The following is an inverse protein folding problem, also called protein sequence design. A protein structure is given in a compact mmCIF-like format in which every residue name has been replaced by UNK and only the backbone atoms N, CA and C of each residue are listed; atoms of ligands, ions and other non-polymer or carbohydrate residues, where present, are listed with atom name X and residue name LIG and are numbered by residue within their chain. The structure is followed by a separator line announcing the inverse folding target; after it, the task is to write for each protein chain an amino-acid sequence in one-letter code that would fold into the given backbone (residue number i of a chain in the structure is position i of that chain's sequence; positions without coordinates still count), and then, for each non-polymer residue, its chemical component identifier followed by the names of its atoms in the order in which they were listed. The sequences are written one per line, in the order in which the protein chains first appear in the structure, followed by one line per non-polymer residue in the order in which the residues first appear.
data_IF_616348234124
#
_entry.id   IF_616348234124
#
_cell.length_a   1.000
_cell.length_b   1.000
_cell.length_c   1.000
_cell.angle_alpha   90.00
_cell.angle_beta   90.00
_cell.angle_gamma   90.00
#
_symmetry.space_group_name_H-M   'P 1'
#
loop_
_entity.id
_entity.type
_entity.pdbx_description
1 polymer ?
#
# COMPACT_ATOMS: atom_id res chain seq x y z
N UNK A 1 19.99 -12.92 17.79
CA UNK A 1 19.42 -11.86 17.26
C UNK A 1 20.11 -10.37 17.74
N UNK A 2 20.23 -10.44 18.56
CA UNK A 2 20.27 -9.18 19.66
C UNK A 2 21.37 -8.24 18.70
N UNK A 3 22.52 -9.13 18.79
CA UNK A 3 23.94 -8.51 18.25
C UNK A 3 23.42 -8.10 16.53
N UNK A 4 22.73 -8.56 15.51
CA UNK A 4 22.54 -7.95 14.18
C UNK A 4 22.08 -6.92 14.48
N UNK A 5 21.19 -6.39 15.60
CA UNK A 5 19.93 -5.56 15.43
C UNK A 5 21.48 -4.45 16.08
N UNK A 6 22.04 -4.54 16.63
CA UNK A 6 22.94 -3.57 16.93
C UNK A 6 23.44 -2.80 15.97
N UNK A 7 24.05 -4.19 14.86
CA UNK A 7 25.37 -3.39 13.84
C UNK A 7 24.07 -2.43 13.24
N UNK A 8 22.50 -3.03 12.74
CA UNK A 8 22.11 -2.16 12.06
C UNK A 8 21.97 -0.54 12.47
N UNK A 9 21.33 -0.51 13.70
CA UNK A 9 21.63 0.62 14.42
C UNK A 9 22.74 1.64 13.89
N UNK A 10 23.85 0.90 14.57
CA UNK A 10 25.26 1.86 14.35
C UNK A 10 25.03 1.82 12.71
N UNK A 11 24.85 0.70 11.97
CA UNK A 11 25.53 1.57 10.46
C UNK A 11 24.19 2.52 10.15
N UNK A 12 22.55 2.42 10.46
CA UNK A 12 22.05 3.56 9.89
C UNK A 12 22.53 4.77 10.47
N UNK A 13 23.38 4.96 11.51
CA UNK A 13 23.92 6.25 12.32
C UNK A 13 25.19 6.50 11.21
N UNK A 14 25.70 5.51 10.98
CA UNK A 14 27.11 5.75 10.15
C UNK A 14 26.62 7.21 8.75
N UNK A 15 25.51 5.80 8.00
CA UNK A 15 25.24 6.63 6.85
C UNK A 15 24.61 7.95 7.35
N UNK A 16 23.93 8.31 8.42
CA UNK A 16 23.19 9.51 8.33
C UNK A 16 24.67 10.56 8.84
N UNK A 17 25.57 10.02 9.25
CA UNK A 17 26.93 11.07 9.32
C UNK A 17 27.41 11.09 8.69
N UNK A 18 27.54 10.26 7.46
CA UNK A 18 28.10 10.70 5.89
C UNK A 18 29.79 9.77 6.47
N UNK A 19 29.88 9.02 7.50
CA UNK A 19 31.17 8.05 7.43
C UNK A 19 30.97 6.99 6.85
N UNK A 20 29.84 6.41 6.07
CA UNK A 20 30.47 4.89 5.71
C UNK A 20 29.67 4.86 4.12
N UNK A 21 30.44 4.33 3.15
CA UNK A 21 29.52 4.17 2.07
C UNK A 21 28.37 3.16 1.73
N UNK A 22 27.12 3.63 1.06
CA UNK A 22 26.09 3.19 1.33
C UNK A 22 26.12 1.89 -0.44
N UNK A 23 25.63 0.59 0.37
CA UNK A 23 25.49 -0.05 -1.18
C UNK A 23 24.50 0.51 -2.17
N UNK A 24 24.79 1.02 -3.02
CA UNK A 24 23.40 1.25 -4.31
C UNK A 24 23.13 0.10 -4.66
N UNK A 25 21.61 1.02 -5.26
CA UNK A 25 21.04 -0.38 -5.98
C UNK A 25 21.45 0.16 -7.53
N UNK A 26 21.53 -0.90 -8.50
CA UNK A 26 21.79 -0.13 -10.06
C UNK A 26 20.20 0.61 -10.17
N UNK A 27 20.86 1.00 -11.70
CA UNK A 27 19.14 2.16 -11.79
C UNK A 27 17.87 1.53 -12.36
N UNK A 28 18.32 0.69 -12.90
CA UNK A 28 16.93 0.17 -13.19
C UNK A 28 15.94 -0.50 -11.96
N UNK A 29 16.70 -0.84 -10.96
CA UNK A 29 15.66 -1.26 -9.74
C UNK A 29 15.32 0.15 -9.48
N UNK A 30 16.22 1.35 -9.19
CA UNK A 30 15.75 2.28 -8.64
C UNK A 30 14.64 3.01 -9.57
N UNK A 31 14.43 2.92 -10.89
CA UNK A 31 13.53 3.42 -11.35
C UNK A 31 12.17 3.11 -11.10
N UNK A 32 12.16 1.15 -11.07
CA UNK A 32 11.19 0.30 -10.97
C UNK A 32 10.97 0.57 -9.19
N UNK A 33 11.60 0.93 -8.37
CA UNK A 33 11.35 0.94 -7.07
C UNK A 33 10.66 2.61 -6.97
N UNK A 34 10.90 3.91 -7.81
CA UNK A 34 10.16 5.09 -7.75
C UNK A 34 8.69 4.63 -8.61
N UNK A 35 8.66 4.03 -9.71
CA UNK A 35 7.20 3.93 -10.17
C UNK A 35 6.37 2.86 -9.14
N UNK A 36 7.31 1.76 -8.43
CA UNK A 36 6.08 1.65 -7.52
C UNK A 36 5.76 2.38 -6.33
N UNK A 37 6.69 3.13 -5.81
CA UNK A 37 6.15 4.90 -4.95
C UNK A 37 5.32 5.24 -5.29
N UNK A 38 5.31 5.84 -6.74
CA UNK A 38 3.80 6.75 -7.35
C UNK A 38 2.94 5.85 -7.72
N UNK A 39 2.86 4.90 -7.79
CA UNK A 39 2.10 3.37 -8.16
C UNK A 39 1.11 3.57 -7.06
N UNK A 40 1.71 3.12 -5.37
CA UNK A 40 1.07 3.36 -4.38
C UNK A 40 0.57 4.38 -4.18
N UNK A 41 1.19 5.57 -4.05
CA UNK A 41 0.42 6.93 -3.60
C UNK A 41 -0.57 7.20 -4.36
N UNK A 42 -0.59 7.17 -6.05
CA UNK A 42 -1.38 7.63 -6.32
C UNK A 42 -3.14 6.78 -5.98
N UNK A 43 -2.61 5.42 -6.31
CA UNK A 43 -3.40 4.45 -6.06
C UNK A 43 -4.52 5.07 -4.88
N UNK A 44 -3.98 4.54 -3.66
CA UNK A 44 -4.08 5.54 -2.51
C UNK A 44 -4.90 6.44 -2.70
N UNK A 45 -4.74 7.55 -3.10
CA UNK A 45 -5.14 8.86 -3.35
C UNK A 45 -6.49 8.68 -4.19
N UNK A 46 -6.69 8.32 -5.20
CA UNK A 46 -7.66 8.00 -5.83
C UNK A 46 -8.50 7.26 -5.31
N UNK A 47 -8.22 6.35 -4.52
CA UNK A 47 -9.50 5.33 -4.14
C UNK A 47 -10.19 6.36 -2.89
N UNK A 48 -9.16 6.55 -2.24
CA UNK A 48 -9.55 7.51 -0.95
C UNK A 48 -10.65 8.56 -1.26
N UNK A 49 -10.52 9.50 -2.34
CA UNK A 49 -11.22 10.61 -2.90
C UNK A 49 -12.55 9.69 -3.56
N UNK A 50 -12.38 9.29 -4.14
CA UNK A 50 -13.41 8.01 -4.88
C UNK A 50 -14.12 8.12 -3.60
N UNK A 51 -13.99 6.85 -3.21
CA UNK A 51 -14.82 6.31 -1.47
C UNK A 51 -15.67 7.88 -0.62
N UNK A 52 -14.48 8.93 -0.77
CA UNK A 52 -15.68 9.65 -0.13
C UNK A 52 -16.53 10.66 -1.19
N UNK A 53 -16.49 10.41 -3.06
CA UNK A 53 -18.05 10.60 -3.59
C UNK A 53 -18.95 10.09 -3.33
N UNK A 54 -18.28 8.45 -2.91
CA UNK A 54 -19.58 7.30 -2.85
C UNK A 54 -19.94 6.98 -1.74
N UNK A 55 -19.25 7.19 -0.68
CA UNK A 55 -19.86 7.82 0.89
C UNK A 55 -19.39 8.95 1.58
N UNK A 56 -19.94 10.02 1.12
CA UNK A 56 -19.49 10.99 1.99
C UNK A 56 -19.40 11.38 3.52
N UNK A 57 -20.39 10.47 4.30
CA UNK A 57 -20.04 10.45 5.55
C UNK A 57 -18.90 9.07 6.04
N UNK A 58 -18.04 9.83 6.20
CA UNK A 58 -17.22 9.26 7.14
C UNK A 58 -17.48 8.41 8.03
N UNK A 59 -18.22 8.24 8.94
CA UNK A 59 -18.84 7.44 9.82
C UNK A 59 -19.42 6.26 9.56
N UNK A 60 -20.21 6.43 8.18
CA UNK A 60 -21.20 5.18 7.07
C UNK A 60 -20.10 4.35 6.48
N UNK A 61 -18.26 5.34 5.76
CA UNK A 61 -17.40 4.68 5.56
C UNK A 61 -16.79 3.44 6.49
N UNK A 62 -16.51 3.38 7.50
CA UNK A 62 -15.65 3.49 8.96
C UNK A 62 -17.03 1.94 9.02
N UNK A 63 -18.47 2.19 9.38
CA UNK A 63 -19.17 1.03 9.76
C UNK A 63 -19.35 -0.20 8.21
N UNK A 64 -19.39 0.44 7.19
CA UNK A 64 -19.66 -0.29 6.68
C UNK A 64 -18.61 -1.42 6.10
N UNK A 65 -16.91 -0.82 5.86
CA UNK A 65 -15.53 -1.43 5.97
C UNK A 65 -15.83 -2.49 7.66
N UNK A 66 -16.38 -2.09 8.34
CA UNK A 66 -16.85 -2.90 9.84
C UNK A 66 -17.42 -4.27 8.86
N UNK A 67 -18.74 -4.29 8.73
CA UNK A 67 -19.72 -4.72 8.09
C UNK A 67 -19.44 -5.65 7.36
N UNK A 68 -18.03 -5.31 6.35
CA UNK A 68 -17.35 -6.09 4.90
C UNK A 68 -16.74 -6.98 5.53
N UNK A 69 -15.81 -6.17 6.98
CA UNK A 69 -14.99 -7.32 7.75
C UNK A 69 -15.41 -8.49 8.54
N UNK A 70 -16.50 -8.33 8.89
CA UNK A 70 -17.41 -9.24 9.70
C UNK A 70 -18.33 -9.95 8.69
N UNK A 71 -18.06 -10.23 7.48
CA UNK A 71 -19.23 -10.97 6.63
C UNK A 71 -20.50 -11.00 6.97
N UNK A 72 -21.45 -8.89 7.54
CA UNK A 72 -22.24 -9.24 7.82
C UNK A 72 -22.87 -7.94 6.85
N UNK A 73 -24.69 -7.96 6.55
CA UNK A 73 -24.87 -7.14 5.25
C UNK A 73 -24.64 -6.00 5.97
N UNK A 74 -24.52 -4.73 5.02
CA UNK A 74 -24.80 -3.72 5.48
C UNK A 74 -26.19 -2.75 5.91
N UNK A 75 -26.31 -2.40 6.50
CA UNK A 75 -27.38 -1.69 6.90
C UNK A 75 -27.90 -0.89 5.34
N UNK A 76 -29.26 -1.06 4.87
CA UNK A 76 -29.76 -0.37 4.39
C UNK A 76 -30.09 1.44 4.43
N UNK A 77 -29.05 1.79 3.78
CA UNK A 77 -29.68 3.63 4.38
C UNK A 77 -30.66 4.01 3.00
N UNK A 78 -31.36 5.25 3.18
CA UNK A 78 -31.92 5.74 2.35
C UNK A 78 -30.82 6.93 2.35
N UNK A 79 -30.78 7.13 0.62
CA UNK A 79 -30.03 8.31 0.29
C UNK A 79 -30.50 9.92 0.50
N UNK A 80 -29.84 10.50 0.65
CA UNK A 80 -30.72 12.05 0.41
C UNK A 80 -31.51 11.88 -0.20
N UNK A 81 -31.60 11.80 -1.96
CA UNK A 81 -32.67 11.92 -2.85
C UNK A 81 -33.91 10.97 -2.37
N UNK A 82 -33.99 9.93 -1.95
CA UNK A 82 -34.74 8.92 -1.50
C UNK A 82 -35.46 9.64 -0.02
N UNK A 83 -35.06 10.16 1.10
CA UNK A 83 -35.50 11.20 1.81
C UNK A 83 -36.48 12.31 1.39
N UNK A 84 -36.00 13.00 0.80
CA UNK A 84 -36.35 13.77 -0.32
C UNK A 84 -37.95 12.92 -0.98
N UNK A 85 -37.39 11.77 -1.60
CA UNK A 85 -38.43 11.80 -2.67
C UNK A 85 -39.63 11.06 -1.77
N UNK A 86 -39.64 10.25 -0.91
CA UNK A 86 -40.77 9.85 -0.05
C UNK A 86 -41.25 11.30 0.77
N UNK A 87 -40.78 12.24 1.53
CA UNK A 87 -41.48 13.16 2.10
C UNK A 87 -42.44 13.72 0.87
N UNK A 88 -41.94 14.34 -0.05
CA UNK A 88 -42.67 14.47 -1.32
C UNK A 88 -44.11 14.05 -1.89
N UNK A 89 -43.71 12.86 -1.87
CA UNK A 89 -44.91 12.04 -2.18
C UNK A 89 -46.00 11.82 -1.52
N UNK A 90 -45.81 11.64 0.27
CA UNK A 90 -46.57 11.87 1.25
C UNK A 90 -47.51 13.17 1.21
N UNK A 91 -46.34 14.35 1.46
CA UNK A 91 -47.10 15.59 1.15
C UNK A 91 -47.54 15.48 0.31
N UNK A 92 -47.57 15.30 -1.15
CA UNK A 92 -48.33 15.75 -2.23
C UNK A 92 -49.66 14.65 -2.12
N UNK A 93 -49.82 13.74 -1.23
CA UNK A 93 -50.82 13.08 -1.20
C UNK A 93 -51.90 13.69 0.01
N UNK A 94 -51.61 14.80 0.49
CA UNK A 94 -51.96 15.41 2.08
C UNK A 94 -52.31 16.85 1.12
N UNK A 95 -51.88 17.28 0.70
CA UNK A 95 -52.14 18.43 -0.40
C UNK A 95 -53.32 18.17 -1.35
N UNK A 96 -53.68 16.82 -1.93
CA UNK A 96 -54.60 16.34 -2.66
C UNK A 96 -54.21 15.84 -3.69
N UNK A 97 -54.33 14.90 -3.99
CA UNK A 97 -53.88 14.07 -5.14
C UNK A 97 -54.62 14.34 -6.72
N UNK A 98 -55.33 15.27 -5.95
CA UNK A 98 -56.02 15.73 -7.63
C UNK A 98 -55.89 17.47 -7.68
N UNK A 99 -55.34 18.45 -7.02
CA UNK A 99 -55.33 19.04 -6.67
C UNK A 99 -53.76 19.37 -7.68
N UNK A 100 -53.16 20.78 -8.46
CA UNK A 100 -52.10 20.36 -9.23
C UNK A 100 -51.03 21.00 -8.53
N UNK A 101 -51.23 21.51 -7.39
CA UNK A 101 -49.91 20.77 -6.63
C UNK A 101 -49.56 19.84 -5.82
N UNK A 102 -50.12 18.87 -5.47
CA UNK A 102 -49.93 17.53 -4.86
C UNK A 102 -49.65 16.83 -6.11
N UNK A 103 -50.14 16.64 -6.88
CA UNK A 103 -49.68 16.04 -8.54
C UNK A 103 -48.61 16.61 -8.57
N UNK A 104 -47.96 17.81 -8.97
CA UNK A 104 -46.60 18.37 -8.97
C UNK A 104 -46.00 17.60 -7.66
N UNK A 105 -45.87 17.93 -6.61
CA UNK A 105 -44.91 17.25 -5.57
C UNK A 105 -44.57 15.52 -5.81
N UNK A 106 -45.70 15.03 -5.94
CA UNK A 106 -45.71 13.44 -6.13
C UNK A 106 -44.88 13.20 -7.75
N UNK A 107 -44.76 13.89 -8.46
CA UNK A 107 -44.52 13.86 -9.73
C UNK A 107 -42.88 13.72 -9.48
N UNK A 108 -42.36 15.14 -9.16
CA UNK A 108 -41.09 15.47 -8.45
C UNK A 108 -40.54 13.77 -7.62
N UNK A 109 -40.92 14.39 -6.42
CA UNK A 109 -40.68 12.56 -5.60
C UNK A 109 -40.92 11.60 -6.23
N UNK A 110 -41.14 11.04 -7.44
CA UNK A 110 -40.95 10.09 -8.15
C UNK A 110 -39.89 10.14 -9.39
N UNK A 111 -39.38 11.42 -9.64
CA UNK A 111 -38.20 11.72 -10.35
C UNK A 111 -36.87 11.78 -9.68
N UNK A 112 -37.22 11.78 -8.35
CA UNK A 112 -36.25 12.42 -6.94
C UNK A 112 -36.03 10.62 -6.56
N UNK A 113 -36.60 9.31 -6.29
CA UNK A 113 -36.72 8.43 -6.51
C UNK A 113 -36.18 7.50 -7.12
N UNK A 114 -36.25 7.86 -8.49
CA UNK A 114 -35.14 7.67 -9.57
C UNK A 114 -33.90 7.76 -9.44
N UNK A 115 -33.51 9.00 -9.29
CA UNK A 115 -32.57 9.85 -8.73
C UNK A 115 -31.82 8.99 -7.98
N UNK A 116 -32.17 8.17 -6.94
CA UNK A 116 -31.98 8.03 -5.75
C UNK A 116 -31.53 6.22 -6.33
N UNK A 117 -32.37 5.70 -7.29
CA UNK A 117 -31.88 4.51 -7.58
C UNK A 117 -30.23 4.45 -8.74
N UNK A 118 -30.44 5.52 -9.48
CA UNK A 118 -29.40 5.37 -10.05
C UNK A 118 -27.74 5.98 -8.69
N UNK A 119 -27.77 6.64 -8.01
CA UNK A 119 -27.38 6.95 -7.24
C UNK A 119 -26.51 5.26 -6.19
N UNK A 120 -27.35 4.58 -5.91
CA UNK A 120 -27.34 3.56 -5.76
C UNK A 120 -26.61 2.27 -6.31
N UNK A 121 -27.23 2.34 -7.97
CA UNK A 121 -26.16 2.05 -9.01
C UNK A 121 -25.00 1.85 -9.32
N UNK A 122 -24.69 3.79 -9.22
CA UNK A 122 -23.52 3.94 -9.24
C UNK A 122 -22.25 3.74 -8.47
N UNK A 123 -22.70 3.38 -6.99
CA UNK A 123 -22.34 3.76 -5.74
C UNK A 123 -21.69 2.07 -6.08
N UNK A 124 -22.77 1.07 -6.23
CA UNK A 124 -22.77 -0.18 -6.33
C UNK A 124 -21.68 -0.67 -7.14
N UNK A 125 -21.73 -0.15 -8.53
CA UNK A 125 -21.18 -0.25 -9.63
C UNK A 125 -19.32 0.36 -9.63
N UNK A 126 -19.25 1.19 -9.37
CA UNK A 126 -18.14 2.00 -8.97
C UNK A 126 -17.32 1.49 -7.83
N UNK A 127 -18.33 0.42 -6.69
CA UNK A 127 -17.11 -0.57 -5.92
C UNK A 127 -16.93 -1.31 -6.22
N UNK A 128 -17.55 -2.14 -7.34
CA UNK A 128 -17.06 -3.36 -8.01
C UNK A 128 -16.02 -3.15 -9.42
N UNK A 129 -16.25 -2.25 -10.00
CA UNK A 129 -15.61 -2.30 -11.16
C UNK A 129 -14.31 -0.90 -11.01
N UNK A 130 -13.67 -0.69 -9.58
CA UNK A 130 -13.10 0.83 -9.21
C UNK A 130 -12.13 0.24 -7.85
N UNK A 131 -13.13 0.56 -7.02
CA UNK A 131 -12.81 1.13 -5.67
C UNK A 131 -11.98 -0.60 -4.94
N UNK A 132 -12.88 -1.17 -5.25
CA UNK A 132 -12.37 -3.13 -4.62
C UNK A 132 -11.18 -3.23 -5.43
N UNK A 133 -11.16 -3.37 -6.74
CA UNK A 133 -9.87 -4.45 -7.65
C UNK A 133 -8.48 -3.40 -6.67
N UNK A 134 -8.69 -2.12 -6.53
CA UNK A 134 -7.48 -1.26 -5.95
C UNK A 134 -7.12 -1.48 -4.84
N UNK A 135 -8.13 -1.79 -3.88
CA UNK A 135 -7.82 -1.99 -2.57
C UNK A 135 -7.61 -3.03 -2.43
N UNK A 136 -7.77 -4.27 -3.75
CA UNK A 136 -7.07 -5.55 -3.29
C UNK A 136 -5.66 -5.47 -3.45
N UNK A 137 -5.27 -4.51 -4.77
CA UNK A 137 -4.23 -4.42 -4.90
C UNK A 137 -2.66 -3.71 -3.86
N UNK A 138 -3.66 -2.60 -3.06
CA UNK A 138 -2.87 -2.39 -2.37
C UNK A 138 -2.78 -2.99 -1.38
N UNK A 139 -3.85 -3.52 -0.98
CA UNK A 139 -3.53 -4.67 0.58
C UNK A 139 -2.81 -6.06 0.42
N UNK A 140 -3.19 -6.57 -1.21
CA UNK A 140 -2.06 -7.51 -1.03
C UNK A 140 -0.63 -7.35 -1.60
N UNK A 141 -0.50 -6.99 -3.51
CA UNK A 141 0.53 -6.45 -3.86
C UNK A 141 1.11 -5.77 -3.20
N UNK A 142 1.16 -4.03 -2.97
CA UNK A 142 1.86 -3.23 -2.51
C UNK A 142 1.92 -3.76 -1.30
N UNK A 143 1.55 -4.05 -0.20
CA UNK A 143 1.86 -4.59 1.16
C UNK A 143 3.05 -4.91 1.29
N UNK A 144 2.87 -6.31 -0.14
CA UNK A 144 3.98 -7.36 -0.04
C UNK A 144 4.96 -6.46 -0.76
N UNK A 145 5.20 -5.66 -1.82
CA UNK A 145 6.02 -5.42 -2.29
C UNK A 145 6.70 -4.31 -0.95
N UNK A 146 6.03 -3.75 -0.38
CA UNK A 146 6.60 -2.69 1.05
C UNK A 146 7.74 -3.70 1.69
N UNK A 147 7.06 -4.96 2.11
CA UNK A 147 7.70 -5.72 3.05
C UNK A 147 8.73 -6.26 2.25
N UNK A 148 8.76 -6.75 1.44
CA UNK A 148 10.67 -7.25 0.49
C UNK A 148 11.42 -6.05 0.55
N UNK A 149 10.96 -4.94 -0.03
CA UNK A 149 11.49 -3.56 -0.16
C UNK A 149 12.23 -3.34 1.40
N UNK A 150 11.10 -3.67 2.72
CA UNK A 150 11.71 -3.40 3.88
C UNK A 150 13.11 -4.52 4.36
N UNK A 151 12.65 -5.46 3.91
CA UNK A 151 13.49 -7.06 3.97
C UNK A 151 15.28 -6.79 3.47
N UNK A 152 15.12 -6.20 1.93
CA UNK A 152 16.08 -6.08 1.22
C UNK A 152 17.28 -4.81 1.87
N UNK A 153 16.22 -3.28 2.30
CA UNK A 153 17.23 -2.56 3.26
C UNK A 153 17.45 -3.13 4.48
N UNK A 154 17.19 -4.23 5.18
CA UNK A 154 17.96 -4.71 5.88
C UNK A 154 19.12 -5.39 5.62
N UNK A 155 18.61 -6.26 4.84
CA UNK A 155 20.05 -7.35 3.95
C UNK A 155 21.19 -6.54 3.98
N UNK A 156 20.77 -4.96 2.91
CA UNK A 156 21.72 -4.13 2.53
C UNK A 156 22.38 -3.36 3.81
N UNK A 157 21.85 -3.24 4.83
CA UNK A 157 22.37 -2.61 6.22
C UNK A 157 23.66 -3.87 6.48
N UNK A 158 23.14 -5.13 6.42
CA UNK A 158 23.67 -6.56 7.28
C UNK A 158 25.34 -6.30 5.71
N UNK A 159 25.05 -6.33 4.93
CA UNK A 159 25.98 -6.64 3.36
C UNK A 159 26.76 -5.35 3.71
N UNK A 160 26.17 -4.10 4.09
CA UNK A 160 27.58 -3.18 4.76
C UNK A 160 28.39 -3.35 6.00
N UNK A 161 27.64 -3.65 6.97
CA UNK A 161 28.26 -3.90 8.39
C UNK A 161 29.61 -5.14 7.72
N UNK A 162 29.17 -6.18 7.29
CA UNK A 162 30.23 -7.16 7.16
C UNK A 162 31.06 -6.54 5.78
N UNK A 163 31.24 -5.46 4.80
CA UNK A 163 32.13 -5.13 4.46
C UNK A 163 33.17 -4.40 5.51
N UNK A 164 32.44 -3.31 5.96
CA UNK A 164 33.08 -2.90 7.62
C UNK A 164 34.23 -3.73 8.34
N UNK A 165 33.73 -5.04 8.66
CA UNK A 165 34.01 -5.94 9.49
C UNK A 165 35.64 -6.20 8.99
N UNK A 166 35.24 -6.45 7.60
CA UNK A 166 36.42 -7.17 6.71
C UNK A 166 37.62 -5.62 6.40
N UNK A 167 37.04 -4.48 6.10
CA UNK A 167 37.87 -3.60 6.03
C UNK A 167 38.53 -3.27 7.50
N UNK A 168 38.10 -3.93 9.08
CA UNK A 168 38.71 -3.58 9.86
C UNK A 168 39.78 -4.69 10.12
N UNK A 169 39.31 -5.49 9.96
CA UNK A 169 39.82 -7.32 9.94
C UNK A 169 41.37 -7.01 9.43
N UNK A 170 40.96 -6.61 7.64
CA UNK A 170 42.62 -6.47 7.31
C UNK A 170 43.71 -5.20 8.02
N UNK A 171 42.89 -4.66 8.09
CA UNK A 171 43.62 -3.51 9.29
C UNK A 171 44.08 -3.77 10.37
N UNK A 172 44.31 -5.41 10.49
CA UNK A 172 44.51 -5.75 11.70
C UNK A 172 45.49 -6.86 11.26
N UNK A 173 45.97 -7.13 10.01
CA UNK A 173 47.01 -7.96 9.70
C UNK A 173 48.38 -7.46 9.79
N UNK A 174 48.85 -8.25 10.19
CA UNK A 174 50.27 -7.89 10.89
C UNK A 174 50.68 -7.74 12.39
N UNK A 175 49.38 -7.28 13.09
CA UNK A 175 49.59 -6.65 14.67
C UNK A 175 49.63 -7.86 15.01
N UNK A 176 50.09 -8.32 16.51
CA UNK A 176 50.10 -8.94 17.12
C UNK A 176 48.52 -9.73 17.34
N UNK A 177 48.76 -11.18 18.07
CA UNK A 177 47.47 -11.75 18.58
C UNK A 177 46.97 -11.28 19.59
N UNK A 178 45.43 -10.40 20.23
CA UNK A 178 45.25 -10.30 21.05
C UNK A 178 43.95 -11.42 21.39
N UNK A 179 44.15 -11.99 22.55
CA UNK A 179 42.98 -13.28 23.12
C UNK A 179 43.29 -14.90 22.57
N UNK A 180 44.18 -14.79 21.52
CA UNK A 180 44.82 -16.04 21.18
C UNK A 180 43.79 -16.44 19.68
N UNK A 181 43.41 -15.25 18.92
CA UNK A 181 43.26 -15.59 17.73
C UNK A 181 43.76 -14.72 16.67
N UNK A 182 43.87 -15.55 15.89
CA UNK A 182 45.21 -14.88 14.35
C UNK A 182 44.25 -13.34 13.51
N UNK A 183 44.90 -12.32 13.56
CA UNK A 183 44.22 -11.84 12.76
C UNK A 183 43.96 -12.29 11.64
N UNK A 184 44.98 -13.32 11.02
CA UNK A 184 44.52 -13.92 9.68
C UNK A 184 42.89 -14.55 9.78
N UNK A 185 42.82 -15.11 11.05
CA UNK A 185 41.43 -16.33 11.26
C UNK A 185 40.42 -15.51 11.68
N UNK A 186 40.30 -13.81 11.82
CA UNK A 186 39.78 -13.25 11.78
C UNK A 186 38.92 -12.37 10.67
N UNK A 187 39.96 -12.30 9.39
CA UNK A 187 39.88 -11.97 8.61
C UNK A 187 39.09 -13.14 7.47
N UNK A 188 39.57 -14.29 7.92
CA UNK A 188 38.74 -15.20 7.17
C UNK A 188 37.52 -15.60 7.63
N UNK A 189 37.05 -15.51 8.97
CA UNK A 189 35.49 -15.31 9.17
C UNK A 189 34.88 -14.44 8.58
N UNK A 190 35.57 -12.77 8.50
CA UNK A 190 34.87 -11.89 8.33
C UNK A 190 34.63 -12.23 7.17
N UNK A 191 35.60 -12.33 6.13
CA UNK A 191 35.47 -12.81 4.45
C UNK A 191 34.42 -13.89 4.38
N UNK A 192 34.27 -15.19 5.19
CA UNK A 192 33.02 -15.90 4.64
C UNK A 192 31.70 -15.05 5.53
N UNK A 193 31.78 -14.34 6.28
CA UNK A 193 30.13 -13.52 6.30
C UNK A 193 29.91 -12.70 5.79
N UNK A 194 30.86 -12.19 5.05
CA UNK A 194 30.52 -10.95 4.01
C UNK A 194 29.87 -11.35 2.55
N UNK A 195 30.41 -13.06 2.69
CA UNK A 195 30.03 -14.00 1.21
C UNK A 195 28.40 -14.40 1.46
N UNK A 196 28.35 -14.71 2.72
CA UNK A 196 27.03 -14.81 3.07
C UNK A 196 25.64 -13.43 2.98
N UNK A 197 26.07 -12.61 3.57
CA UNK A 197 26.04 -11.23 3.64
C UNK A 197 25.43 -11.01 1.84
N UNK A 198 26.62 -10.83 1.43
CA UNK A 198 26.49 -10.67 -0.04
C UNK A 198 24.85 -11.44 -0.85
N UNK A 199 25.18 -12.88 -0.49
CA UNK A 199 24.06 -13.90 -1.01
C UNK A 199 22.98 -13.91 -1.01
N UNK A 200 22.84 -13.35 0.72
CA UNK A 200 21.56 -12.99 0.98
C UNK A 200 20.83 -11.77 0.65
N UNK A 201 21.93 -10.68 -0.08
CA UNK A 201 21.26 -9.35 -0.42
C UNK A 201 20.51 -9.56 -1.84
N UNK A 202 21.88 -10.22 -2.46
CA UNK A 202 21.39 -10.58 -3.93
C UNK A 202 20.29 -11.18 -4.45
N UNK A 203 20.05 -11.89 -3.21
CA UNK A 203 18.52 -13.34 -3.61
C UNK A 203 17.50 -12.24 -3.25
N UNK A 204 17.52 -11.51 -2.03
CA UNK A 204 16.25 -10.15 -1.76
C UNK A 204 16.36 -9.46 -2.82
N UNK A 205 17.11 -8.80 -3.71
CA UNK A 205 17.26 -7.81 -4.48
C UNK A 205 16.59 -8.30 -5.66
N UNK A 206 17.00 -9.82 -6.42
CA UNK A 206 16.02 -10.14 -7.26
C UNK A 206 14.94 -10.52 -6.97
N UNK A 207 13.69 -10.94 -5.63
CA UNK A 207 12.99 -11.19 -5.62
C UNK A 207 12.28 -9.71 -5.36
N UNK A 208 12.43 -9.06 -5.04
CA UNK A 208 12.13 -7.23 -4.64
C UNK A 208 11.95 -7.18 -5.90
N UNK A 209 12.71 -7.05 -7.11
CA UNK A 209 12.97 -6.64 -8.27
C UNK A 209 11.82 -7.58 -8.98
N UNK A 210 11.99 -9.06 -9.32
CA UNK A 210 10.32 -9.66 -9.91
C UNK A 210 9.16 -8.77 -9.38
N UNK A 211 8.87 -8.14 -8.66
CA UNK A 211 7.77 -7.51 -8.12
C UNK A 211 7.59 -5.89 -8.52
N UNK A 212 8.55 -5.79 -8.48
CA UNK A 212 8.62 -4.03 -9.22
C UNK A 212 8.50 -4.55 -10.45
N UNK A 213 8.90 -5.01 -11.13
CA UNK A 213 8.51 -5.39 -12.48
C UNK A 213 7.23 -5.90 -12.64
N UNK A 214 6.64 -6.21 -11.80
CA UNK A 214 5.07 -6.94 -11.82
C UNK A 214 3.86 -6.04 -11.51
N UNK A 215 4.17 -4.95 -11.06
CA UNK A 215 3.30 -3.93 -11.26
C UNK A 215 2.49 -3.58 -12.65
N UNK A 216 3.77 -3.69 -13.79
CA UNK A 216 2.55 -3.16 -15.14
C UNK A 216 1.41 -4.35 -15.14
N UNK A 217 1.90 -5.49 -15.28
CA UNK A 217 0.84 -6.21 -15.33
C UNK A 217 -0.55 -6.05 -14.32
N UNK A 218 -0.37 -5.64 -13.25
CA UNK A 218 -1.45 -5.53 -12.44
C UNK A 218 -2.11 -4.22 -12.90
N UNK A 219 -1.10 -3.01 -13.41
CA UNK A 219 -1.85 -1.82 -14.08
C UNK A 219 -2.89 -2.50 -15.07
N UNK A 220 -2.54 -3.44 -16.39
CA UNK A 220 -3.16 -3.96 -17.29
C UNK A 220 -4.18 -4.17 -16.64
N UNK A 221 -4.29 -5.36 -15.40
CA UNK A 221 -5.76 -5.94 -15.38
C UNK A 221 -6.73 -4.86 -14.51
N UNK A 222 -5.95 -3.42 -13.98
CA UNK A 222 -6.94 -2.76 -13.37
C UNK A 222 -7.76 -2.01 -14.47
N UNK A 223 -7.06 -1.80 -15.68
CA UNK A 223 -7.78 -1.09 -17.11
C UNK A 223 -8.65 -2.08 -17.38
N UNK A 224 -8.28 -2.93 -17.47
CA UNK A 224 -9.51 -4.29 -18.06
C UNK A 224 -11.22 -3.84 -17.06
N UNK A 225 -10.64 -3.71 -15.65
CA UNK A 225 -11.89 -3.57 -14.80
C UNK A 225 -13.18 -2.15 -15.36
N UNK A 226 -11.92 -1.22 -15.97
CA UNK A 226 -12.41 0.36 -15.84
C UNK A 226 -12.95 0.25 -17.28
N UNK A 227 -13.01 -0.59 -18.12
CA UNK A 227 -13.30 -0.89 -19.47
C UNK A 227 -14.47 -1.72 -19.14
N UNK A 228 -14.91 -1.92 -18.20
CA UNK A 228 -16.16 -3.00 -17.74
C UNK A 228 -17.33 -1.85 -17.42
#
# INVERSE_FOLDING_TARGET
EAGRTISRVVQLTEEKLGTTERTEYDLHFQNLAERADVTKSWTEKIVRDTESVLIPNPQNRVEDFIFEKIEKSKPKRLSNLEHLALDMIEAGGDFGQDMPYGQALIKVGQAEQKLGQCEHDFIATSGICFTQPLRKFLDGEMKTISKERGILETKRLDLDACKNRVKKARSMLGQQSKDGISPEAVLEQAERDLRVAQAEFDRQSEITKLLLDGISTSQASHLRHLHA
#
